data_IF_082007067372
#
_entry.id   IF_082007067372
#
_cell.length_a   1.000
_cell.length_b   1.000
_cell.length_c   1.000
_cell.angle_alpha   90.00
_cell.angle_beta   90.00
_cell.angle_gamma   90.00
#
_symmetry.space_group_name_H-M   'P 1'
#
loop_
_entity.id
_entity.type
_entity.pdbx_description
1 polymer ?
#
# COMPACT_ATOMS: atom_id res chain seq x y z
N UNK A 1 -26.29 -20.92 0.06
CA UNK A 1 -24.91 -21.33 -0.61
C UNK A 1 -24.92 -19.37 -1.20
N UNK A 2 -23.18 -19.46 -0.87
CA UNK A 2 -22.71 -18.12 -1.41
C UNK A 2 -22.31 -17.96 -2.94
N UNK A 3 -23.04 -17.00 -3.63
CA UNK A 3 -22.95 -16.87 -4.83
C UNK A 3 -21.62 -16.21 -5.44
N UNK A 4 -21.10 -16.44 -6.66
CA UNK A 4 -19.55 -16.60 -6.95
C UNK A 4 -19.26 -15.06 -6.80
N UNK A 5 -17.66 -14.55 -7.07
CA UNK A 5 -17.61 -13.54 -7.12
C UNK A 5 -17.51 -12.62 -8.00
N UNK A 6 -17.51 -13.23 -9.69
CA UNK A 6 -18.29 -12.78 -10.97
C UNK A 6 -19.47 -12.10 -10.94
N UNK A 7 -20.58 -13.03 -10.18
CA UNK A 7 -21.91 -12.45 -9.77
C UNK A 7 -22.14 -11.43 -9.28
N UNK A 8 -21.09 -11.49 -7.69
CA UNK A 8 -21.22 -10.46 -6.89
C UNK A 8 -20.91 -8.91 -7.03
N UNK A 9 -19.89 -9.14 -8.13
CA UNK A 9 -19.32 -7.67 -8.75
C UNK A 9 -20.35 -6.95 -9.64
N UNK A 10 -21.15 -8.32 -10.52
CA UNK A 10 -21.98 -7.36 -11.35
C UNK A 10 -23.14 -7.19 -10.75
N UNK A 11 -24.07 -7.27 -9.58
CA UNK A 11 -24.54 -7.19 -8.64
C UNK A 11 -24.26 -5.68 -8.12
N UNK A 12 -23.28 -5.85 -7.53
CA UNK A 12 -22.84 -4.58 -6.74
C UNK A 12 -22.20 -3.12 -7.69
N UNK A 13 -21.87 -3.25 -8.69
CA UNK A 13 -21.75 -2.98 -9.91
C UNK A 13 -23.06 -1.67 -10.63
N UNK A 14 -23.38 -2.65 -11.34
CA UNK A 14 -24.50 -2.53 -11.75
C UNK A 14 -26.11 -2.91 -11.67
N UNK A 15 -26.56 -3.67 -10.29
CA UNK A 15 -27.83 -3.87 -10.22
C UNK A 15 -28.79 -3.57 -9.26
N UNK A 16 -27.62 -2.33 -8.16
CA UNK A 16 -28.15 -1.39 -7.14
C UNK A 16 -28.84 -0.14 -7.94
N UNK A 17 -29.65 0.42 -7.44
CA UNK A 17 -30.03 1.62 -7.31
C UNK A 17 -29.56 2.92 -6.55
N UNK A 18 -29.32 3.87 -7.10
CA UNK A 18 -29.42 5.10 -6.10
C UNK A 18 -28.61 5.29 -4.84
N UNK A 19 -30.29 4.81 -4.59
CA UNK A 19 -30.82 4.91 -3.24
C UNK A 19 -30.28 3.46 -2.43
N UNK A 20 -30.15 2.54 -3.23
CA UNK A 20 -29.45 0.93 -2.57
C UNK A 20 -27.59 1.26 -2.39
N UNK A 21 -27.30 1.99 -3.15
CA UNK A 21 -25.59 2.35 -3.31
C UNK A 21 -25.23 3.37 -1.91
N UNK A 22 -26.76 4.03 -1.37
CA UNK A 22 -26.46 5.09 -0.41
C UNK A 22 -26.41 3.92 0.92
N UNK A 23 -27.77 3.10 1.34
CA UNK A 23 -28.09 2.67 2.01
C UNK A 23 -27.21 1.89 2.33
N UNK A 24 -26.90 0.77 1.66
CA UNK A 24 -25.67 -0.02 1.75
C UNK A 24 -24.31 0.42 2.97
N UNK A 25 -23.15 1.04 2.28
CA UNK A 25 -22.03 1.48 2.96
C UNK A 25 -22.72 2.13 4.32
N UNK A 26 -23.98 2.58 4.91
CA UNK A 26 -24.15 2.52 5.84
C UNK A 26 -24.73 1.51 7.24
N UNK A 27 -25.31 0.64 6.40
CA UNK A 27 -25.70 -0.64 6.69
C UNK A 27 -24.40 -1.13 7.13
N UNK A 28 -23.35 -1.57 6.25
CA UNK A 28 -21.80 -2.44 6.30
C UNK A 28 -20.76 -1.57 7.60
N UNK A 29 -21.38 -0.23 7.58
CA UNK A 29 -20.83 0.62 9.11
C UNK A 29 -21.20 0.36 10.45
N UNK A 30 -22.51 -0.50 10.01
CA UNK A 30 -23.09 -1.08 11.72
C UNK A 30 -23.77 -0.37 11.83
N UNK A 31 -24.46 1.13 11.36
CA UNK A 31 -25.52 1.81 11.80
C UNK A 31 -26.84 0.83 11.71
N UNK A 32 -27.78 1.32 12.81
CA UNK A 32 -28.96 1.21 13.20
C UNK A 32 -30.13 1.77 11.60
N UNK A 33 -30.87 1.05 11.24
CA UNK A 33 -32.27 1.06 10.57
C UNK A 33 -32.48 3.10 10.49
N UNK A 34 -32.82 3.21 12.07
CA UNK A 34 -32.72 4.84 12.11
C UNK A 34 -32.09 5.45 11.79
N UNK A 35 -30.79 5.35 12.46
CA UNK A 35 -29.64 6.25 12.15
C UNK A 35 -29.32 6.48 10.29
N UNK A 36 -29.25 5.11 9.52
CA UNK A 36 -29.46 5.35 8.01
C UNK A 36 -30.55 6.05 8.01
N UNK A 37 -31.88 5.91 7.99
CA UNK A 37 -32.85 6.58 7.55
C UNK A 37 -32.88 8.23 8.06
N UNK A 38 -32.08 8.45 9.18
CA UNK A 38 -32.03 9.90 9.67
C UNK A 38 -30.96 10.72 8.66
N UNK A 39 -30.05 9.84 8.65
CA UNK A 39 -28.83 10.69 7.31
C UNK A 39 -29.44 10.67 5.73
N UNK A 40 -30.21 10.16 5.19
CA UNK A 40 -30.87 9.84 4.51
C UNK A 40 -31.95 11.03 4.19
N UNK A 41 -32.56 11.77 5.32
CA UNK A 41 -33.64 12.40 5.41
C UNK A 41 -34.88 11.77 5.63
N UNK A 42 -34.67 10.54 6.00
CA UNK A 42 -36.51 9.68 5.53
C UNK A 42 -36.99 10.18 7.07
N UNK A 43 -38.45 10.25 7.03
CA UNK A 43 -39.16 10.31 8.27
C UNK A 43 -39.25 8.84 9.06
N UNK A 44 -39.04 7.99 8.44
CA UNK A 44 -39.13 6.48 8.66
C UNK A 44 -37.88 5.53 8.45
N UNK A 45 -37.86 4.77 9.74
CA UNK A 45 -36.62 4.11 10.04
C UNK A 45 -37.50 2.58 8.84
N UNK A 46 -38.74 2.01 8.19
CA UNK A 46 -39.22 1.23 7.59
C UNK A 46 -38.50 1.36 5.95
N UNK A 47 -38.37 2.70 5.79
CA UNK A 47 -37.37 3.24 4.36
C UNK A 47 -35.86 2.49 4.55
N UNK A 48 -35.18 2.27 5.79
CA UNK A 48 -34.07 1.93 5.53
C UNK A 48 -34.40 0.15 5.59
N UNK A 49 -35.00 -0.15 6.33
CA UNK A 49 -35.28 -2.02 6.23
C UNK A 49 -35.91 -2.21 4.72
N UNK A 50 -36.70 -1.57 4.26
CA UNK A 50 -37.12 -2.18 3.28
C UNK A 50 -36.01 -2.14 1.70
N UNK A 51 -35.17 -1.12 1.81
CA UNK A 51 -33.87 -1.41 1.39
C UNK A 51 -32.80 -1.85 1.12
N UNK A 52 -33.04 -2.60 2.50
CA UNK A 52 -31.80 -3.83 2.71
C UNK A 52 -32.73 -5.21 2.54
N UNK A 53 -33.79 -5.15 2.44
CA UNK A 53 -34.52 -6.41 2.11
C UNK A 53 -34.52 -6.42 0.41
N UNK A 54 -34.43 -5.23 -0.19
CA UNK A 54 -34.64 -5.79 -1.62
C UNK A 54 -32.49 -6.00 -2.00
N UNK A 55 -31.90 -5.09 -1.00
CA UNK A 55 -30.52 -5.48 -1.54
C UNK A 55 -30.10 -6.89 -1.20
N UNK A 56 -30.61 -7.38 0.01
CA UNK A 56 -30.21 -8.81 0.19
C UNK A 56 -30.58 -10.00 -0.82
N UNK A 57 -31.91 -9.42 -1.29
CA UNK A 57 -32.54 -10.37 -2.30
C UNK A 57 -31.40 -10.59 -3.61
N UNK A 58 -31.54 -9.09 -4.06
CA UNK A 58 -30.38 -9.20 -5.24
C UNK A 58 -29.03 -10.44 -4.97
N UNK A 59 -28.58 -10.19 -3.54
CA UNK A 59 -27.67 -10.93 -3.45
C UNK A 59 -27.68 -12.49 -3.16
N UNK A 60 -29.33 -12.65 -3.34
CA UNK A 60 -29.56 -14.71 -2.93
C UNK A 60 -29.56 -14.62 -1.56
N UNK A 61 -30.31 -13.71 -0.88
CA UNK A 61 -30.92 -13.64 0.92
C UNK A 61 -32.09 -12.88 0.80
N UNK A 62 -33.22 -13.36 0.08
CA UNK A 62 -34.48 -13.19 0.19
C UNK A 62 -35.01 -13.40 1.84
N UNK A 63 -35.47 -12.66 2.51
CA UNK A 63 -36.14 -12.22 3.87
C UNK A 63 -37.05 -13.17 4.16
N UNK A 64 -37.94 -13.87 3.14
CA UNK A 64 -38.52 -14.89 3.37
C UNK A 64 -38.17 -16.25 3.77
N UNK A 65 -37.22 -16.24 2.88
CA UNK A 65 -36.32 -18.05 2.96
C UNK A 65 -34.91 -17.98 4.31
N UNK A 66 -34.83 -16.69 4.33
CA UNK A 66 -33.29 -16.49 5.13
C UNK A 66 -33.74 -15.57 6.24
N UNK A 67 -34.05 -15.74 7.49
CA UNK A 67 -34.20 -14.89 8.47
C UNK A 67 -32.78 -14.04 8.56
N UNK A 68 -32.05 -14.66 8.78
CA UNK A 68 -30.53 -13.88 9.07
C UNK A 68 -29.81 -13.11 7.62
N UNK A 69 -30.46 -12.58 6.67
CA UNK A 69 -30.66 -12.17 5.54
C UNK A 69 -29.92 -10.84 5.64
N UNK A 70 -29.46 -10.26 7.10
CA UNK A 70 -28.56 -9.25 6.87
C UNK A 70 -27.42 -9.58 7.47
N UNK A 71 -26.99 -10.55 8.52
CA UNK A 71 -25.57 -11.09 8.58
C UNK A 71 -25.58 -11.96 7.68
N UNK A 72 -26.15 -12.69 6.38
CA UNK A 72 -25.75 -12.97 5.00
C UNK A 72 -25.11 -12.03 4.25
N UNK A 73 -25.64 -11.00 4.57
CA UNK A 73 -25.41 -10.04 3.32
C UNK A 73 -24.16 -9.22 4.34
N UNK A 74 -23.89 -8.82 5.47
CA UNK A 74 -22.29 -8.55 6.10
C UNK A 74 -21.49 -9.84 5.75
N UNK A 75 -21.83 -10.87 6.34
CA UNK A 75 -20.67 -12.09 5.61
C UNK A 75 -20.44 -12.09 4.15
N UNK A 76 -21.12 -12.02 3.52
CA UNK A 76 -20.64 -11.48 2.01
C UNK A 76 -19.69 -10.43 1.78
N UNK A 77 -20.38 -9.69 2.11
CA UNK A 77 -19.26 -8.37 2.20
C UNK A 77 -18.03 -8.37 2.40
N UNK A 78 -17.70 -8.83 3.36
CA UNK A 78 -16.71 -9.26 4.79
C UNK A 78 -15.60 -10.23 3.59
N UNK A 79 -16.24 -10.72 3.40
CA UNK A 79 -15.62 -11.83 2.03
C UNK A 79 -15.21 -11.26 0.72
N UNK A 80 -15.71 -10.97 0.30
CA UNK A 80 -15.82 -9.99 -1.15
C UNK A 80 -15.32 -8.40 -1.54
N UNK A 81 -15.69 -8.13 -0.52
CA UNK A 81 -15.51 -6.31 -0.27
C UNK A 81 -15.28 -5.91 1.31
N UNK A 82 -14.29 -6.42 1.72
CA UNK A 82 -13.98 -6.66 3.32
C UNK A 82 -13.95 -5.17 3.68
N UNK A 83 -12.87 -4.20 2.78
CA UNK A 83 -12.86 -2.54 2.95
C UNK A 83 -14.35 -2.36 3.30
N UNK A 84 -15.98 -2.48 2.98
CA UNK A 84 -16.54 -2.26 3.57
C UNK A 84 -17.24 -2.27 4.97
N UNK A 85 -16.70 -3.45 5.39
CA UNK A 85 -17.57 -3.51 5.92
C UNK A 85 -16.69 -3.63 8.03
N UNK A 86 -17.99 -2.81 8.42
CA UNK A 86 -16.79 -2.25 10.16
C UNK A 86 -17.17 -3.65 11.22
N UNK A 87 -16.62 -3.51 11.85
CA UNK A 87 -16.13 -4.40 13.05
C UNK A 87 -17.75 -4.76 13.58
N UNK A 88 -18.05 -3.63 14.42
CA UNK A 88 -19.38 -3.67 14.46
C UNK A 88 -20.51 -4.30 13.36
N UNK A 89 -20.38 -4.04 12.04
CA UNK A 89 -21.53 -5.03 11.32
C UNK A 89 -21.28 -6.22 11.76
N UNK A 90 -20.16 -6.59 12.01
CA UNK A 90 -20.01 -8.13 12.14
C UNK A 90 -20.18 -8.63 13.88
N UNK A 91 -20.01 -7.66 14.43
CA UNK A 91 -19.92 -7.95 16.05
C UNK A 91 -21.59 -8.04 16.29
N UNK A 92 -22.65 -7.15 15.45
CA UNK A 92 -24.11 -7.56 15.39
C UNK A 92 -24.53 -8.78 14.95
N UNK A 93 -23.66 -9.73 13.94
CA UNK A 93 -23.78 -11.33 13.59
C UNK A 93 -23.25 -12.30 14.19
N UNK A 94 -22.82 -12.00 15.78
CA UNK A 94 -22.13 -12.84 16.48
C UNK A 94 -20.59 -12.92 16.36
N UNK A 95 -20.14 -12.68 15.39
CA UNK A 95 -18.63 -12.51 14.88
C UNK A 95 -17.84 -11.88 16.37
N UNK A 96 -17.40 -12.17 17.00
CA UNK A 96 -16.64 -11.65 18.16
C UNK A 96 -15.06 -11.49 17.46
N UNK A 97 -15.11 -10.48 16.97
CA UNK A 97 -14.09 -9.89 16.36
C UNK A 97 -13.06 -9.58 17.56
N UNK A 98 -12.38 -10.46 18.34
CA UNK A 98 -11.76 -10.89 19.49
C UNK A 98 -10.30 -9.88 19.57
N UNK A 99 -10.01 -9.80 18.38
CA UNK A 99 -8.63 -9.07 18.39
C UNK A 99 -8.47 -8.32 16.39
N UNK A 100 -8.51 -6.93 17.32
CA UNK A 100 -8.18 -5.62 15.53
C UNK A 100 -6.73 -6.27 15.83
N UNK A 101 -5.78 -6.29 14.45
CA UNK A 101 -4.17 -6.76 14.61
C UNK A 101 -3.74 -5.07 14.41
N UNK A 102 -2.46 -5.14 15.53
CA UNK A 102 -1.66 -4.34 15.67
C UNK A 102 -1.47 -3.89 14.63
N UNK A 103 -1.43 -2.28 13.82
CA UNK A 103 -0.91 -2.26 12.60
C UNK A 103 0.82 -2.51 12.71
N UNK A 104 0.87 -3.62 11.90
CA UNK A 104 2.46 -3.79 11.55
C UNK A 104 2.39 -4.89 10.67
N UNK A 105 3.71 -3.90 9.88
CA UNK A 105 3.43 -4.76 8.28
C UNK A 105 3.01 -4.19 7.72
N UNK A 106 2.77 -5.00 5.92
CA UNK A 106 1.78 -5.33 5.31
C UNK A 106 0.36 -5.48 5.50
N UNK A 107 -0.78 -4.17 4.81
CA UNK A 107 -2.15 -5.13 5.53
C UNK A 107 -2.34 -6.67 4.89
N UNK A 108 -2.28 -7.78 5.25
CA UNK A 108 -3.27 -8.82 4.61
C UNK A 108 -3.97 -8.69 3.60
N UNK A 109 -4.36 -9.23 2.52
CA UNK A 109 -4.90 -9.43 1.18
C UNK A 109 -6.60 -9.16 1.75
N UNK A 110 -7.05 -10.27 3.11
CA UNK A 110 -8.03 -10.17 3.20
C UNK A 110 -8.31 -9.20 4.88
N UNK A 111 -7.39 -8.37 4.83
CA UNK A 111 -7.53 -7.60 5.59
C UNK A 111 -8.30 -6.43 5.66
N UNK A 112 -9.66 -6.21 6.40
CA UNK A 112 -11.23 -5.42 6.15
C UNK A 112 -10.04 -3.39 6.62
N UNK A 113 -9.01 -3.83 7.05
CA UNK A 113 -8.49 -2.55 7.26
C UNK A 113 -7.98 -1.95 6.41
N UNK A 114 -7.16 -2.74 5.25
CA UNK A 114 -6.82 -1.90 3.95
C UNK A 114 -7.89 -0.96 3.08
N UNK A 115 -7.28 0.22 2.95
CA UNK A 115 -8.02 1.01 2.14
C UNK A 115 -7.40 1.04 1.06
N UNK A 116 -8.21 1.73 -0.12
CA UNK A 116 -8.36 1.34 -1.28
C UNK A 116 -8.03 2.91 -1.77
N UNK A 117 -7.29 3.16 -2.41
CA UNK A 117 -7.21 4.05 -3.20
C UNK A 117 -7.63 4.79 -4.44
N UNK A 118 -8.77 4.30 -4.58
CA UNK A 118 -9.29 4.22 -5.91
C UNK A 118 -8.63 5.60 -6.94
N UNK A 119 -8.54 5.45 -7.97
CA UNK A 119 -8.16 4.55 -9.11
C UNK A 119 -6.92 3.87 -9.27
N UNK A 120 -6.25 3.54 -8.06
CA UNK A 120 -5.01 3.27 -8.22
C UNK A 120 -4.68 1.88 -8.53
N UNK A 121 -5.50 1.30 -7.86
CA UNK A 121 -5.65 -0.33 -7.29
C UNK A 121 -6.22 -0.76 -8.97
N UNK A 122 -7.01 -0.01 -9.25
CA UNK A 122 -7.92 -0.59 -10.60
C UNK A 122 -6.55 -0.40 -12.00
N UNK A 123 -5.92 0.82 -12.02
CA UNK A 123 -5.02 1.29 -12.82
C UNK A 123 -3.86 -0.03 -12.79
N UNK A 124 -3.39 -0.36 -11.02
CA UNK A 124 -2.19 -1.15 -11.47
C UNK A 124 -2.77 -3.13 -11.91
N UNK A 125 -4.16 -3.07 -11.69
CA UNK A 125 -4.44 -4.18 -12.27
C UNK A 125 -4.91 -4.34 -13.73
N UNK A 126 -4.87 -3.15 -14.17
CA UNK A 126 -5.23 -3.04 -15.45
C UNK A 126 -4.16 -3.77 -16.46
N UNK A 127 -2.88 -2.47 -15.62
CA UNK A 127 -1.60 -2.42 -16.40
C UNK A 127 -0.51 -4.15 -16.05
N UNK A 128 -1.09 -4.28 -15.23
CA UNK A 128 -0.66 -5.88 -14.86
C UNK A 128 -0.37 -7.27 -16.08
N UNK A 129 -1.47 -7.07 -16.87
CA UNK A 129 -1.90 -8.03 -18.01
C UNK A 129 -1.60 -7.35 -19.47
N UNK A 130 -0.89 -5.79 -19.48
CA UNK A 130 0.18 -5.77 -20.75
C UNK A 130 1.06 -6.79 -20.74
N UNK A 131 1.32 -6.98 -21.76
CA UNK A 131 2.68 -7.73 -21.81
C UNK A 131 4.04 -6.55 -21.91
N UNK A 132 5.00 -7.03 -21.65
CA UNK A 132 6.15 -6.25 -20.51
C UNK A 132 5.76 -4.59 -19.78
N UNK A 133 4.87 -5.38 -19.25
CA UNK A 133 4.14 -4.18 -18.06
C UNK A 133 5.52 -3.45 -17.23
N UNK A 134 5.31 -2.46 -17.15
CA UNK A 134 6.78 -1.93 -15.78
C UNK A 134 5.68 -0.73 -14.73
N UNK A 135 5.21 -1.26 -13.78
CA UNK A 135 4.57 -0.58 -12.49
C UNK A 135 5.56 -0.23 -11.41
N UNK A 136 5.53 0.84 -11.42
CA UNK A 136 6.74 1.92 -10.28
C UNK A 136 6.06 2.31 -8.99
N UNK A 137 5.79 1.81 -8.04
CA UNK A 137 5.21 1.92 -6.89
C UNK A 137 5.86 3.18 -6.03
N UNK A 138 5.72 4.61 -5.89
CA UNK A 138 6.58 5.73 -5.31
C UNK A 138 5.63 5.88 -3.77
N UNK A 139 6.42 5.73 -2.76
CA UNK A 139 6.13 6.45 -1.78
C UNK A 139 7.06 6.56 -0.45
N UNK A 140 6.66 7.44 0.43
CA UNK A 140 8.05 7.74 1.76
C UNK A 140 7.39 5.80 2.44
N UNK A 141 8.07 5.78 3.80
CA UNK A 141 8.31 4.64 4.46
C UNK A 141 6.47 4.92 5.37
N UNK A 142 5.99 3.43 5.01
CA UNK A 142 4.84 3.64 5.75
C UNK A 142 3.29 3.60 5.17
N UNK A 143 3.90 4.46 4.18
CA UNK A 143 2.38 4.68 3.37
C UNK A 143 2.11 3.80 2.23
N UNK A 144 1.85 2.42 2.28
CA UNK A 144 1.10 0.96 2.40
C UNK A 144 1.85 0.11 0.64
N UNK A 145 2.94 1.08 0.05
CA UNK A 145 3.57 0.39 -0.65
C UNK A 145 3.51 -1.26 -0.92
N UNK A 146 3.96 -1.97 0.02
CA UNK A 146 4.06 -3.29 -0.50
C UNK A 146 2.67 -3.88 0.04
N UNK A 147 1.81 -3.42 0.75
CA UNK A 147 0.02 -4.11 0.68
C UNK A 147 -0.23 -3.30 -0.72
N UNK A 148 -0.16 -2.83 -1.51
CA UNK A 148 -0.08 -2.59 -2.62
C UNK A 148 0.13 -3.19 -3.50
N UNK A 149 1.38 -3.74 -3.44
CA UNK A 149 2.10 -4.77 -4.64
C UNK A 149 2.32 -6.07 -3.98
N UNK A 150 1.79 -6.71 -2.80
CA UNK A 150 0.68 -7.81 -2.91
C UNK A 150 -0.20 -8.10 -2.95
N UNK A 151 -1.27 -7.06 -3.63
CA UNK A 151 -2.60 -7.08 -4.30
C UNK A 151 -2.28 -6.87 -5.51
N UNK A 152 -1.91 -6.36 -6.17
CA UNK A 152 -0.69 -6.56 -7.45
C UNK A 152 -0.58 -8.18 -8.08
N UNK A 153 0.16 -8.44 -6.76
CA UNK A 153 0.69 -10.07 -7.08
C UNK A 153 -0.41 -11.28 -6.93
N UNK A 154 -1.71 -10.54 -6.10
CA UNK A 154 -2.91 -11.81 -5.78
C UNK A 154 -3.33 -11.41 -6.91
N UNK A 155 -3.96 -10.38 -7.73
CA UNK A 155 -4.62 -10.38 -8.78
C UNK A 155 -3.82 -10.79 -10.39
N UNK A 156 -2.67 -11.10 -10.09
CA UNK A 156 -1.91 -11.31 -11.30
C UNK A 156 -1.83 -13.38 -11.21
N UNK A 157 -2.14 -13.61 -9.69
CA UNK A 157 -2.43 -15.15 -9.37
C UNK A 157 -3.12 -15.40 -10.04
N UNK A 158 -4.61 -14.51 -10.32
CA UNK A 158 -5.86 -14.85 -10.65
C UNK A 158 -6.19 -15.55 -12.15
N UNK A 159 -5.21 -14.33 -12.84
CA UNK A 159 -5.49 -14.73 -14.15
C UNK A 159 -4.06 -16.18 -14.27
N UNK A 160 -3.54 -16.62 -13.44
CA UNK A 160 -2.76 -17.86 -13.14
C UNK A 160 -1.29 -17.19 -13.90
N UNK A 161 -0.49 -15.84 -13.76
CA UNK A 161 0.21 -15.57 -13.53
C UNK A 161 1.30 -16.14 -12.81
N UNK A 162 2.43 -16.71 -13.14
CA UNK A 162 3.75 -16.63 -12.04
C UNK A 162 4.41 -15.52 -11.31
N UNK A 163 4.57 -15.56 -10.07
CA UNK A 163 5.36 -14.17 -9.13
C UNK A 163 6.39 -14.93 -8.53
N UNK A 164 7.09 -14.44 -8.88
CA UNK A 164 8.28 -13.76 -7.76
C UNK A 164 8.37 -12.47 -7.00
N UNK A 165 8.72 -12.55 -5.67
CA UNK A 165 8.59 -11.74 -4.45
C UNK A 165 9.99 -11.44 -3.94
N UNK A 166 10.48 -10.39 -4.08
CA UNK A 166 11.87 -9.94 -3.74
C UNK A 166 12.18 -8.84 -3.07
N UNK A 167 12.70 -9.18 -1.72
CA UNK A 167 12.64 -7.92 -0.86
C UNK A 167 14.17 -7.11 -1.05
N UNK A 168 14.39 -6.68 -0.91
CA UNK A 168 16.39 -6.58 -1.18
C UNK A 168 16.83 -6.06 0.19
N UNK A 169 15.88 -5.76 1.37
CA UNK A 169 16.27 -5.44 2.82
C UNK A 169 16.66 -6.98 3.22
N UNK A 170 16.37 -8.30 2.67
CA UNK A 170 16.50 -9.61 3.29
C UNK A 170 17.51 -10.26 2.20
N UNK A 171 18.47 -9.42 1.58
CA UNK A 171 19.54 -10.06 0.91
C UNK A 171 20.51 -9.46 2.32
N UNK A 172 21.44 -10.35 2.13
CA UNK A 172 22.39 -10.58 3.42
C UNK A 172 24.16 -9.49 2.59
N UNK A 173 24.42 -8.49 3.32
CA UNK A 173 25.77 -7.53 2.58
C UNK A 173 26.43 -7.82 2.13
N UNK A 174 26.80 -9.01 2.50
CA UNK A 174 27.84 -9.70 1.75
C UNK A 174 27.58 -9.91 0.27
N UNK A 175 26.50 -10.05 -0.04
CA UNK A 175 26.10 -10.48 -1.39
C UNK A 175 25.83 -8.98 -2.34
N UNK A 176 25.91 -7.96 -1.67
CA UNK A 176 25.74 -6.27 -2.28
C UNK A 176 27.81 -6.02 -2.73
N UNK A 177 29.05 -7.24 -2.65
CA UNK A 177 30.01 -6.88 -2.73
C UNK A 177 30.51 -6.57 -3.76
N UNK A 178 30.08 -7.36 -5.07
CA UNK A 178 29.95 -7.20 -6.28
C UNK A 178 28.80 -7.53 -7.36
N UNK A 179 28.69 -6.86 -8.15
CA UNK A 179 27.75 -7.15 -8.95
C UNK A 179 27.58 -8.63 -9.44
N UNK A 180 28.36 -9.28 -10.26
CA UNK A 180 28.68 -10.68 -10.45
C UNK A 180 27.83 -11.76 -9.36
N UNK A 181 27.79 -11.27 -8.02
CA UNK A 181 27.47 -12.34 -6.91
C UNK A 181 25.88 -11.82 -6.73
N UNK A 182 25.98 -10.40 -6.88
CA UNK A 182 24.67 -9.99 -6.70
C UNK A 182 23.87 -10.60 -7.52
N UNK A 183 23.70 -10.51 -8.97
CA UNK A 183 23.20 -11.09 -9.75
C UNK A 183 23.02 -12.67 -10.04
N UNK A 184 23.93 -13.30 -9.73
CA UNK A 184 23.95 -15.01 -9.67
C UNK A 184 22.56 -15.43 -8.35
N UNK A 185 22.92 -14.40 -6.90
CA UNK A 185 21.93 -14.44 -5.98
C UNK A 185 20.85 -14.06 -6.68
N UNK A 186 20.54 -13.00 -7.02
CA UNK A 186 19.44 -12.31 -7.40
C UNK A 186 19.03 -13.28 -8.27
N UNK A 187 19.49 -14.10 -9.51
CA UNK A 187 18.76 -15.09 -10.30
C UNK A 187 18.59 -16.54 -9.87
N UNK A 188 19.32 -16.74 -8.78
CA UNK A 188 18.95 -18.26 -8.02
C UNK A 188 17.42 -18.01 -7.15
N UNK A 189 17.63 -16.64 -6.44
CA UNK A 189 16.22 -15.94 -5.54
C UNK A 189 15.17 -16.43 -6.36
N UNK A 190 15.38 -16.31 -7.68
CA UNK A 190 13.92 -16.17 -8.88
C UNK A 190 13.72 -17.65 -9.35
N UNK A 191 14.77 -18.10 -9.81
CA UNK A 191 14.30 -19.74 -9.67
C UNK A 191 13.89 -20.31 -8.61
N UNK A 192 14.15 -20.58 -7.56
CA UNK A 192 13.98 -21.14 -5.95
C UNK A 192 12.60 -20.92 -5.54
N UNK A 193 11.81 -19.65 -6.11
CA UNK A 193 10.36 -19.48 -6.05
C UNK A 193 9.58 -19.69 -7.45
N UNK A 194 10.15 -20.13 -8.23
CA UNK A 194 8.99 -20.76 -8.98
C UNK A 194 9.01 -22.59 -9.19
N UNK A 195 7.70 -22.47 -8.97
CA UNK A 195 7.53 -24.30 -8.74
C UNK A 195 7.86 -25.13 -9.89
N UNK A 196 7.93 -24.62 -11.51
CA UNK A 196 8.29 -25.63 -12.28
C UNK A 196 9.03 -25.17 -12.96
N UNK A 197 10.38 -24.61 -11.98
CA UNK A 197 11.51 -23.62 -12.88
C UNK A 197 12.24 -24.50 -13.71
N UNK A 198 13.30 -24.05 -14.86
CA UNK A 198 13.61 -25.38 -15.09
C UNK A 198 15.09 -25.28 -14.25
N UNK A 199 16.17 -26.43 -14.33
CA UNK A 199 17.17 -26.17 -13.65
C UNK A 199 18.05 -25.14 -13.96
N UNK A 200 19.01 -24.83 -13.06
CA UNK A 200 19.66 -23.35 -13.13
C UNK A 200 20.63 -23.26 -14.07
N UNK A 201 20.40 -22.68 -15.26
CA UNK A 201 21.60 -22.29 -16.61
C UNK A 201 22.48 -22.42 -15.57
N UNK A 202 23.53 -22.87 -16.19
CA UNK A 202 24.62 -22.59 -16.02
C UNK A 202 25.51 -21.44 -15.94
N UNK A 203 26.06 -20.82 -14.78
CA UNK A 203 26.40 -19.54 -15.02
C UNK A 203 27.83 -18.99 -15.52
N UNK A 204 28.20 -19.01 -16.80
CA UNK A 204 28.99 -18.66 -17.38
C UNK A 204 29.64 -17.41 -17.40
N UNK A 205 31.32 -17.79 -16.38
CA UNK A 205 31.78 -16.66 -16.17
C UNK A 205 32.54 -16.08 -17.00
N UNK A 206 33.02 -16.36 -18.06
CA UNK A 206 33.85 -16.15 -18.90
C UNK A 206 32.81 -14.75 -19.81
N UNK A 207 31.73 -15.09 -19.62
CA UNK A 207 30.70 -13.79 -20.05
C UNK A 207 30.09 -12.60 -19.01
N UNK A 208 30.04 -11.30 -19.06
CA UNK A 208 30.08 -10.33 -18.36
C UNK A 208 28.43 -10.32 -17.40
N UNK A 209 28.54 -10.35 -16.17
CA UNK A 209 27.37 -10.36 -15.51
C UNK A 209 26.13 -10.35 -15.95
N UNK A 210 25.95 -8.88 -16.50
CA UNK A 210 24.85 -8.25 -17.02
C UNK A 210 24.17 -9.20 -18.19
N UNK A 211 24.75 -9.38 -18.99
CA UNK A 211 24.96 -10.29 -20.72
C UNK A 211 24.32 -11.80 -19.58
N UNK A 212 25.16 -12.32 -19.25
CA UNK A 212 25.14 -13.44 -18.44
C UNK A 212 23.61 -14.00 -17.77
N UNK A 213 23.45 -12.92 -17.10
CA UNK A 213 22.52 -12.66 -16.16
C UNK A 213 20.66 -12.02 -17.27
N UNK A 214 21.02 -11.57 -18.36
CA UNK A 214 19.95 -11.38 -19.24
C UNK A 214 19.88 -12.50 -20.00
N UNK A 215 20.80 -13.48 -20.71
CA UNK A 215 20.41 -14.50 -21.10
C UNK A 215 19.80 -15.43 -20.46
N UNK A 216 20.34 -15.74 -18.97
CA UNK A 216 19.42 -16.57 -18.20
C UNK A 216 17.82 -16.61 -18.00
N UNK A 217 17.44 -15.04 -18.06
CA UNK A 217 16.85 -14.76 -17.68
C UNK A 217 15.73 -14.64 -18.88
N UNK A 218 16.44 -14.80 -20.42
CA UNK A 218 15.90 -15.11 -21.27
C UNK A 218 15.49 -16.70 -21.64
N UNK A 219 16.34 -17.11 -21.33
CA UNK A 219 15.83 -18.90 -21.13
C UNK A 219 14.90 -19.71 -20.63
N UNK A 220 14.84 -18.84 -19.11
CA UNK A 220 13.96 -18.99 -18.28
C UNK A 220 12.28 -18.16 -18.60
N UNK A 221 12.53 -17.47 -19.22
CA UNK A 221 11.14 -17.02 -19.90
C UNK A 221 10.67 -17.67 -21.16
N UNK A 222 11.92 -18.13 -21.77
CA UNK A 222 11.06 -19.48 -22.97
C UNK A 222 10.52 -20.41 -22.55
N UNK A 223 11.25 -20.94 -21.26
CA UNK A 223 10.79 -22.33 -20.89
C UNK A 223 9.44 -22.15 -19.93
N UNK A 224 9.38 -20.87 -19.59
CA UNK A 224 8.36 -20.91 -18.64
C UNK A 224 7.23 -20.83 -19.50
N UNK A 225 5.95 -21.65 -18.96
CA UNK A 225 4.25 -21.51 -19.61
C UNK A 225 3.55 -20.25 -19.18
N UNK A 226 3.47 -19.09 -19.76
CA UNK A 226 2.60 -18.16 -19.52
C UNK A 226 3.57 -17.20 -19.13
N UNK A 227 3.12 -16.27 -18.54
CA UNK A 227 3.49 -14.71 -17.78
C UNK A 227 4.51 -14.86 -16.50
N UNK A 228 5.30 -14.14 -16.62
CA UNK A 228 6.45 -13.74 -14.91
C UNK A 228 5.88 -12.23 -14.11
N UNK A 229 5.41 -12.28 -13.31
CA UNK A 229 5.70 -10.96 -12.35
C UNK A 229 6.66 -11.21 -11.33
N UNK A 230 7.45 -10.30 -11.54
CA UNK A 230 8.58 -10.21 -11.03
C UNK A 230 8.55 -8.73 -10.28
N UNK A 231 8.28 -8.85 -8.70
CA UNK A 231 8.04 -8.18 -7.49
C UNK A 231 9.30 -7.40 -7.10
N UNK A 232 9.72 -6.43 -7.01
CA UNK A 232 11.58 -6.07 -6.54
C UNK A 232 10.67 -5.09 -5.44
N UNK A 233 11.14 -5.62 -4.11
CA UNK A 233 10.77 -4.28 -3.04
C UNK A 233 12.00 -3.67 -2.23
N UNK A 234 11.39 -2.69 -2.04
CA UNK A 234 12.77 -1.75 -0.91
C UNK A 234 13.95 -1.54 -1.79
N UNK A 235 14.02 -1.29 -3.21
CA UNK A 235 14.91 -1.42 -4.17
C UNK A 235 15.87 0.07 -3.47
N UNK A 236 15.30 1.12 -3.03
CA UNK A 236 16.31 1.95 -2.33
C UNK A 236 17.69 1.37 -1.88
N UNK A 237 17.52 0.23 -1.32
CA UNK A 237 18.63 -0.48 -0.62
C UNK A 237 19.26 -0.50 -1.35
N UNK A 238 19.52 -0.39 -2.90
CA UNK A 238 20.62 -0.81 -4.15
C UNK A 238 20.94 0.09 -4.07
N UNK A 239 20.72 1.66 -4.13
CA UNK A 239 21.85 3.26 -4.36
C UNK A 239 22.62 2.87 -3.07
N UNK A 240 22.95 2.54 -1.81
CA UNK A 240 23.83 2.18 -0.99
C UNK A 240 25.66 1.47 -1.87
N UNK A 241 24.86 0.78 -2.99
CA UNK A 241 25.95 0.02 -3.53
C UNK A 241 26.02 0.63 -5.23
N UNK A 242 27.10 1.27 -5.38
CA UNK A 242 27.04 1.99 -6.94
C UNK A 242 27.24 1.08 -7.92
N UNK A 243 28.40 0.01 -7.51
CA UNK A 243 28.76 -1.14 -8.30
C UNK A 243 27.41 -1.74 -9.01
N UNK A 244 26.17 -1.73 -7.89
CA UNK A 244 25.37 -3.12 -8.47
C UNK A 244 24.33 -1.99 -8.74
N UNK A 245 23.52 -1.23 -8.45
CA UNK A 245 22.90 -0.03 -9.19
C UNK A 245 23.33 0.15 -10.69
N UNK A 246 24.15 0.79 -10.96
CA UNK A 246 24.49 1.06 -11.98
C UNK A 246 24.71 0.46 -13.23
N UNK A 247 24.79 -0.94 -13.11
CA UNK A 247 24.52 -1.86 -13.72
C UNK A 247 22.83 -2.73 -13.79
N UNK A 248 22.17 -3.15 -12.81
CA UNK A 248 21.23 -3.64 -12.77
C UNK A 248 20.11 -2.83 -13.18
N UNK A 249 19.53 -1.54 -12.70
CA UNK A 249 18.58 -0.76 -13.06
C UNK A 249 18.61 -0.54 -14.40
N UNK A 250 19.40 -0.29 -15.21
CA UNK A 250 19.88 -0.01 -16.56
C UNK A 250 19.53 -1.51 -17.42
N UNK A 251 20.00 -2.75 -17.00
CA UNK A 251 19.54 -4.29 -17.43
C UNK A 251 18.11 -4.41 -17.25
N UNK A 252 17.16 -4.08 -16.24
CA UNK A 252 15.58 -4.08 -15.72
C UNK A 252 15.31 -3.04 -16.97
N UNK A 253 15.63 -2.14 -17.39
CA UNK A 253 14.96 -1.05 -17.92
C UNK A 253 15.20 -1.69 -19.67
N UNK A 254 16.17 -2.25 -20.16
CA UNK A 254 16.55 -2.72 -21.00
C UNK A 254 15.76 -4.04 -21.30
N UNK A 255 15.33 -5.13 -20.34
CA UNK A 255 14.67 -6.31 -20.37
C UNK A 255 12.83 -5.53 -20.59
N UNK A 256 12.46 -4.31 -20.14
CA UNK A 256 11.48 -3.78 -20.14
C UNK A 256 11.06 -3.04 -21.92
N UNK A 257 12.07 -2.40 -22.38
CA UNK A 257 12.26 -1.69 -23.45
C UNK A 257 11.88 -3.29 -24.58
N UNK A 258 13.10 -4.11 -24.66
CA UNK A 258 13.00 -5.75 -25.63
C UNK A 258 11.57 -6.08 -25.27
N UNK A 259 10.08 -6.13 -24.80
CA UNK A 259 9.06 -6.27 -24.20
C UNK A 259 8.54 -6.08 -25.84
N UNK A 260 8.97 -4.39 -26.14
CA UNK A 260 8.18 -4.26 -27.47
C UNK A 260 8.47 -4.96 -28.76
N UNK A 261 9.44 -5.39 -28.87
CA UNK A 261 10.41 -5.84 -29.86
C UNK A 261 10.01 -7.73 -29.97
N UNK A 262 9.93 -8.18 -28.77
CA UNK A 262 10.05 -9.64 -28.51
C UNK A 262 9.33 -10.23 -27.29
N UNK A 263 8.27 -11.25 -27.95
CA UNK A 263 7.29 -12.04 -27.50
C UNK A 263 7.47 -12.90 -26.00
N UNK A 264 9.24 -12.97 -25.74
CA UNK A 264 9.74 -13.81 -24.55
C UNK A 264 10.08 -12.79 -23.73
N UNK A 265 10.26 -11.37 -24.00
CA UNK A 265 10.70 -10.19 -22.78
C UNK A 265 8.75 -9.86 -22.99
N UNK A 266 7.64 -9.95 -23.85
CA UNK A 266 6.56 -10.11 -23.48
C UNK A 266 5.94 -10.57 -22.12
N UNK A 267 6.83 -11.81 -21.78
CA UNK A 267 6.02 -12.65 -20.97
C UNK A 267 6.43 -11.82 -19.38
N UNK A 268 7.48 -11.20 -19.37
CA UNK A 268 7.77 -10.18 -18.19
C UNK A 268 7.42 -9.49 -17.74
N UNK A 269 6.63 -9.10 -16.33
CA UNK A 269 6.07 -8.20 -15.77
C UNK A 269 6.79 -7.54 -14.68
N UNK A 270 7.43 -6.29 -14.74
CA UNK A 270 8.63 -5.89 -13.36
C UNK A 270 7.13 -5.01 -12.43
N UNK A 271 7.30 -5.25 -11.07
CA UNK A 271 6.98 -4.24 -10.02
C UNK A 271 8.09 -3.82 -9.51
N UNK A 272 8.61 -2.43 -9.38
CA UNK A 272 9.48 -1.76 -8.88
C UNK A 272 9.17 -1.37 -7.65
N UNK A 273 9.41 -0.90 -6.33
CA UNK A 273 8.77 -0.52 -5.70
C UNK A 273 9.54 0.55 -4.56
N UNK A 274 9.61 1.75 -4.55
CA UNK A 274 10.76 2.37 -3.93
C UNK A 274 10.49 3.84 -3.39
N UNK A 275 11.14 4.25 -2.20
CA UNK A 275 10.63 5.28 -1.39
C UNK A 275 11.58 6.39 -1.91
N UNK A 276 12.77 6.76 -2.30
CA UNK A 276 13.73 7.76 -2.99
C UNK A 276 13.21 8.66 -3.89
N UNK A 277 13.67 10.11 -4.36
CA UNK A 277 14.03 10.39 -5.74
C UNK A 277 15.43 10.55 -5.65
N UNK A 278 15.91 10.55 -4.92
CA UNK A 278 17.62 10.02 -4.42
C UNK A 278 17.96 9.26 -5.07
N UNK A 279 18.38 8.94 -6.67
CA UNK A 279 18.87 8.06 -7.53
C UNK A 279 20.26 7.52 -7.17
N UNK A 280 20.90 8.36 -6.59
CA UNK A 280 22.45 8.82 -6.35
C UNK A 280 22.86 9.39 -7.78
N UNK A 281 23.78 8.25 -8.64
CA UNK A 281 24.92 9.23 -9.81
C UNK A 281 24.06 8.48 -10.85
N UNK A 282 22.63 7.62 -10.68
CA UNK A 282 22.14 7.23 -11.92
C UNK A 282 21.54 7.88 -12.83
N UNK A 283 22.40 7.42 -14.17
CA UNK A 283 21.43 8.52 -15.12
C UNK A 283 19.80 7.70 -15.50
N UNK A 284 19.05 8.64 -15.04
CA UNK A 284 17.49 8.43 -14.89
C UNK A 284 17.24 8.43 -16.39
N UNK A 285 17.89 8.33 -17.33
CA UNK A 285 17.53 7.90 -18.72
C UNK A 285 17.71 6.79 -19.02
N UNK A 286 18.60 5.75 -18.72
CA UNK A 286 18.92 4.89 -18.47
C UNK A 286 18.19 3.67 -17.33
N UNK A 287 17.69 4.22 -16.52
CA UNK A 287 16.97 3.56 -15.23
C UNK A 287 15.45 3.02 -15.82
N UNK A 288 14.79 2.57 -14.88
CA UNK A 288 13.66 1.83 -14.55
C UNK A 288 12.63 3.54 -14.61
N UNK A 289 13.17 4.16 -14.27
CA UNK A 289 12.57 5.41 -12.68
C UNK A 289 11.88 6.26 -13.84
N UNK A 290 12.39 6.27 -14.74
CA UNK A 290 11.42 7.05 -16.14
C UNK A 290 10.37 6.87 -16.82
N UNK A 291 10.11 5.29 -17.12
CA UNK A 291 9.76 4.17 -17.73
C UNK A 291 8.34 3.60 -17.01
N UNK A 292 6.96 3.60 -18.16
CA UNK A 292 6.30 2.34 -17.52
C UNK A 292 4.73 3.54 -16.63
N UNK A 293 4.24 2.62 -15.83
CA UNK A 293 3.25 3.33 -15.49
C UNK A 293 3.89 3.51 -13.98
N UNK A 294 3.75 4.97 -13.73
CA UNK A 294 4.29 5.52 -12.54
C UNK A 294 3.10 5.83 -11.87
N UNK A 295 3.18 4.94 -10.39
CA UNK A 295 2.22 4.90 -9.31
C UNK A 295 2.62 5.69 -7.75
N UNK A 296 2.57 6.83 -7.20
CA UNK A 296 2.50 7.42 -6.43
C UNK A 296 1.02 7.59 -5.31
N UNK A 297 1.45 6.90 -3.88
CA UNK A 297 0.59 6.63 -2.90
C UNK A 297 1.01 7.98 -2.47
N UNK A 298 -0.41 8.57 -2.09
CA UNK A 298 -0.75 9.75 -1.30
C UNK A 298 -0.95 9.46 -0.12
N UNK A 299 -1.34 10.65 0.79
CA UNK A 299 -2.22 10.62 2.34
C UNK A 299 -3.33 9.72 1.87
N UNK A 300 -4.13 9.05 2.76
CA UNK A 300 -5.96 9.04 2.79
C UNK A 300 -6.05 10.60 2.84
N UNK A 301 -7.36 10.66 2.10
CA UNK A 301 -8.54 11.55 2.63
C UNK A 301 -9.14 11.36 3.63
N UNK A 302 -9.30 12.87 4.10
CA UNK A 302 -10.44 12.40 4.68
C UNK A 302 -12.07 11.57 5.13
N UNK A 303 -12.17 11.63 3.59
CA UNK A 303 -13.38 10.04 3.49
C UNK A 303 -13.05 8.98 3.48
N UNK A 304 -11.10 8.87 3.34
CA UNK A 304 -10.85 7.43 3.54
C UNK A 304 -10.33 7.16 4.91
N UNK A 305 -10.26 8.21 5.61
CA UNK A 305 -10.08 7.89 7.07
C UNK A 305 -11.34 7.88 7.43
N UNK A 306 -12.05 8.85 7.75
CA UNK A 306 -13.81 8.57 7.78
C UNK A 306 -14.00 6.81 7.72
N UNK A 307 -13.94 6.52 6.51
CA UNK A 307 -14.27 4.99 5.93
C UNK A 307 -13.37 3.89 7.28
N UNK A 308 -12.19 4.23 6.70
CA UNK A 308 -11.56 3.48 7.87
C UNK A 308 -11.63 3.56 9.18
N UNK A 309 -12.09 4.50 10.31
CA UNK A 309 -12.49 4.57 11.44
C UNK A 309 -13.90 4.14 11.73
N UNK A 310 -14.96 3.97 10.18
CA UNK A 310 -16.04 3.18 10.35
C UNK A 310 -15.74 1.93 10.75
N UNK A 311 -14.93 0.89 10.01
CA UNK A 311 -14.65 -0.21 9.70
C UNK A 311 -13.42 -0.46 11.55
N UNK A 312 -13.35 0.53 11.89
CA UNK A 312 -12.72 0.11 13.47
C UNK A 312 -14.05 0.19 14.55
N UNK A 313 -15.62 0.38 14.14
CA UNK A 313 -16.35 0.93 14.93
C UNK A 313 -16.55 1.96 15.35
N UNK A 314 -15.29 2.72 15.16
CA UNK A 314 -15.62 4.11 15.82
C UNK A 314 -16.40 5.09 15.22
N UNK A 315 -16.72 6.81 15.78
CA UNK A 315 -17.45 7.49 15.18
C UNK A 315 -16.96 8.45 14.84
N UNK A 316 -17.01 8.48 13.67
CA UNK A 316 -16.78 10.24 12.64
C UNK A 316 -15.86 11.12 12.99
N UNK A 317 -16.58 11.58 14.34
CA UNK A 317 -16.09 12.61 15.36
C UNK A 317 -14.80 12.57 16.06
N UNK A 318 -14.28 11.40 16.17
CA UNK A 318 -12.88 11.14 16.49
C UNK A 318 -11.37 11.36 15.37
N UNK A 319 -11.96 11.56 13.94
CA UNK A 319 -11.11 11.69 12.96
C UNK A 319 -10.71 13.16 12.37
N UNK A 320 -10.93 14.00 13.19
CA UNK A 320 -10.67 15.50 12.97
C UNK A 320 -9.34 15.58 13.82
N UNK A 321 -9.56 15.30 15.31
CA UNK A 321 -8.56 15.15 15.89
C UNK A 321 -7.02 14.83 15.41
N UNK A 322 -7.22 13.61 15.15
CA UNK A 322 -6.10 13.00 14.85
C UNK A 322 -5.45 13.02 13.30
N UNK A 323 -6.21 13.77 12.12
CA UNK A 323 -5.95 14.18 10.88
C UNK A 323 -5.46 15.23 11.32
N UNK A 324 -5.95 16.39 12.10
CA UNK A 324 -5.39 17.56 12.25
C UNK A 324 -3.67 17.31 12.97
N UNK A 325 -3.71 16.16 13.99
CA UNK A 325 -2.06 15.59 14.33
C UNK A 325 -1.55 15.13 13.20
N UNK A 326 -1.55 14.29 12.92
CA UNK A 326 -1.22 13.44 11.50
C UNK A 326 -1.45 13.61 10.26
N UNK A 327 -1.76 13.76 9.42
CA UNK A 327 -2.56 14.45 8.25
C UNK A 327 -3.18 12.92 8.33
N UNK A 328 -3.28 12.59 6.53
CA UNK A 328 -3.87 11.04 6.36
C UNK A 328 -2.32 9.98 6.27
N UNK A 329 -1.41 10.32 7.34
CA UNK A 329 -0.42 9.25 7.18
C UNK A 329 -0.92 8.06 7.29
N UNK A 330 -0.98 6.90 6.37
CA UNK A 330 -1.71 5.59 6.51
C UNK A 330 -1.04 5.02 8.14
N UNK A 331 -0.23 4.93 8.29
CA UNK A 331 0.46 4.06 9.25
C UNK A 331 -0.05 4.73 10.94
N UNK A 332 0.48 6.32 10.77
CA UNK A 332 -0.33 7.43 11.58
C UNK A 332 -1.55 7.03 12.32
N UNK A 333 -2.41 7.14 11.46
CA UNK A 333 -3.94 7.26 11.17
C UNK A 333 -4.48 5.84 12.05
N UNK A 334 -3.76 4.68 11.29
CA UNK A 334 -4.18 3.14 11.62
C UNK A 334 -3.76 2.88 13.08
N UNK A 335 -2.91 3.53 13.40
CA UNK A 335 -1.96 3.20 14.93
C UNK A 335 -2.77 3.84 15.86
N UNK A 336 -3.40 5.38 15.81
CA UNK A 336 -4.45 5.70 16.08
C UNK A 336 -5.59 5.12 16.51
N UNK A 337 -6.29 4.74 15.16
CA UNK A 337 -7.60 4.25 15.08
C UNK A 337 -7.87 2.95 16.40
N UNK A 338 -6.33 2.02 15.90
CA UNK A 338 -6.29 0.79 16.86
C UNK A 338 -6.21 0.98 18.50
N UNK A 339 -5.44 2.13 19.02
CA UNK A 339 -5.45 2.16 20.50
C UNK A 339 -7.00 2.90 20.32
N UNK A 340 -7.58 3.53 20.08
CA UNK A 340 -8.79 4.17 20.37
C UNK A 340 -9.82 3.27 20.90
N UNK A 341 -9.70 1.66 19.95
CA UNK A 341 -10.89 0.74 19.96
C UNK A 341 -10.49 -0.13 20.67
N UNK A 342 -9.18 -0.51 20.86
CA UNK A 342 -8.89 -1.34 22.57
C UNK A 342 -8.85 -0.48 23.83
N UNK A 343 -9.23 0.47 23.62
CA UNK A 343 -9.35 1.63 24.77
C UNK A 343 -8.47 1.70 25.70
N UNK A 344 -7.35 1.62 25.27
CA UNK A 344 -6.08 1.72 25.59
C UNK A 344 -5.44 3.23 25.50
N UNK A 345 -6.40 4.14 25.11
CA UNK A 345 -6.37 5.16 24.85
C UNK A 345 -7.50 5.99 24.56
N UNK A 346 -7.84 7.54 25.49
CA UNK A 346 -9.05 8.51 24.98
C UNK A 346 -8.34 9.15 24.16
N UNK A 347 -9.09 10.08 23.01
CA UNK A 347 -9.14 10.63 22.16
C UNK A 347 -8.38 12.08 22.48
N UNK A 348 -8.16 12.25 24.09
CA UNK A 348 -7.54 13.43 24.73
C UNK A 348 -6.26 13.00 25.37
N UNK A 349 -6.05 11.77 25.79
CA UNK A 349 -5.13 11.22 26.77
C UNK A 349 -4.09 11.14 24.79
N UNK A 350 -4.41 10.70 23.85
CA UNK A 350 -3.56 10.30 22.48
C UNK A 350 -2.93 11.73 21.98
N UNK A 351 -3.82 12.51 22.36
CA UNK A 351 -3.33 14.10 21.29
C UNK A 351 -2.26 14.67 22.64
N UNK A 352 -2.86 14.41 24.35
CA UNK A 352 -1.96 15.14 24.98
C UNK A 352 -0.13 14.45 25.09
N UNK A 353 -0.25 13.03 24.79
CA UNK A 353 0.86 12.48 24.77
C UNK A 353 1.47 12.27 23.34
N UNK A 354 0.91 12.45 22.46
CA UNK A 354 1.34 12.32 21.02
C UNK A 354 3.20 12.78 20.89
N UNK A 355 3.94 13.63 21.58
CA UNK A 355 4.96 13.70 21.32
C UNK A 355 5.81 13.38 22.40
N UNK A 356 4.98 12.37 23.36
CA UNK A 356 5.86 11.70 24.70
C UNK A 356 6.77 10.85 24.58
N UNK A 357 7.35 10.60 24.99
CA UNK A 357 8.08 8.94 25.09
C UNK A 357 7.66 8.08 25.54
N UNK A 358 6.53 7.98 26.20
CA UNK A 358 5.17 7.06 26.68
C UNK A 358 4.13 7.10 25.53
N UNK A 359 4.13 8.32 24.57
CA UNK A 359 2.39 8.24 23.38
C UNK A 359 2.67 6.57 22.90
N UNK A 360 1.93 6.86 22.21
CA UNK A 360 1.52 5.94 21.02
C UNK A 360 2.34 5.99 19.79
N UNK A 361 3.23 6.89 19.11
CA UNK A 361 4.25 7.45 18.19
C UNK A 361 5.35 7.31 18.61
N UNK A 362 5.48 6.84 19.99
CA UNK A 362 6.97 7.37 20.49
C UNK A 362 7.99 6.44 19.58
N UNK A 363 7.79 4.88 19.83
CA UNK A 363 8.81 3.96 18.36
C UNK A 363 9.05 4.65 17.30
N UNK A 364 8.18 5.30 16.36
CA UNK A 364 7.68 5.86 15.08
C UNK A 364 9.04 6.75 15.03
N UNK A 365 8.90 8.02 16.19
CA UNK A 365 9.18 8.86 16.10
C UNK A 365 10.67 9.05 16.74
N UNK A 366 11.36 8.26 17.39
CA UNK A 366 12.42 7.40 18.54
C UNK A 366 13.37 7.20 16.63
N UNK A 367 13.10 6.24 16.30
CA UNK A 367 13.34 5.94 14.78
C UNK A 367 13.88 7.13 13.90
N UNK A 368 12.86 8.13 13.72
CA UNK A 368 13.18 9.14 12.73
C UNK A 368 14.43 9.94 13.83
N UNK A 369 14.72 10.41 14.81
CA UNK A 369 15.65 10.88 15.89
C UNK A 369 16.93 10.28 15.99
N UNK A 370 16.59 8.87 15.69
CA UNK A 370 18.05 8.15 15.72
C UNK A 370 19.01 8.31 14.34
N UNK A 371 17.58 8.19 13.48
CA UNK A 371 18.25 8.74 12.25
C UNK A 371 19.12 10.12 12.00
N UNK A 372 18.53 10.97 12.40
CA UNK A 372 19.19 12.45 12.94
C UNK A 372 19.97 12.47 13.55
N UNK A 373 20.34 11.64 14.33
CA UNK A 373 21.51 11.42 15.56
C UNK A 373 22.74 10.68 14.65
N UNK A 374 22.56 10.18 14.08
CA UNK A 374 23.43 9.56 13.22
C UNK A 374 23.71 10.08 11.60
N UNK A 375 22.87 10.87 11.57
CA UNK A 375 23.03 12.07 10.17
C UNK A 375 22.77 13.41 10.53
N UNK A 376 23.86 14.15 11.19
CA UNK A 376 23.38 15.24 11.88
C UNK A 376 23.28 16.22 10.77
N UNK A 377 23.70 15.93 9.52
CA UNK A 377 23.65 17.26 8.42
C UNK A 377 22.36 17.53 8.02
N UNK A 378 21.34 16.26 7.86
CA UNK A 378 20.32 15.57 7.43
C UNK A 378 19.35 16.60 8.51
N UNK A 379 19.11 16.06 9.92
CA UNK A 379 19.13 16.97 11.27
C UNK A 379 18.67 18.14 11.35
N UNK A 380 20.30 18.88 10.61
CA UNK A 380 20.34 20.10 10.69
C UNK A 380 18.80 21.08 9.77
N UNK A 381 19.12 20.55 8.44
CA UNK A 381 18.23 20.52 7.54
C UNK A 381 16.95 20.57 7.98
N UNK A 382 16.01 19.62 8.53
CA UNK A 382 15.38 19.39 9.10
C UNK A 382 15.07 20.40 10.22
N UNK A 383 15.44 20.24 10.98
CA UNK A 383 15.56 21.58 12.02
C UNK A 383 15.14 23.17 11.35
N UNK A 384 15.82 23.40 10.89
CA UNK A 384 15.10 24.75 9.49
C UNK A 384 13.90 24.39 9.21
N UNK A 385 13.75 23.48 8.70
CA UNK A 385 12.06 22.86 7.84
C UNK A 385 11.05 23.18 9.39
N UNK A 386 11.58 21.96 10.37
CA UNK A 386 10.40 22.61 11.65
C UNK A 386 10.30 23.81 11.90
N UNK A 387 11.67 24.39 12.53
CA UNK A 387 11.14 26.01 13.19
C UNK A 387 10.74 27.07 12.08
N UNK A 388 10.18 26.54 11.08
CA UNK A 388 9.67 27.47 9.87
C UNK A 388 7.96 27.11 9.87
N UNK A 389 7.17 28.11 10.67
CA UNK A 389 5.61 27.32 10.48
C UNK A 389 5.05 27.25 8.97
N UNK A 390 5.93 28.36 8.08
CA UNK A 390 5.17 28.64 6.55
C UNK A 390 5.81 27.17 5.55
N UNK A 391 7.06 26.65 5.83
CA UNK A 391 8.23 26.55 5.20
C UNK A 391 8.86 27.04 5.15
N UNK A 392 9.85 26.49 4.03
CA UNK A 392 11.32 27.27 3.79
C UNK A 392 11.31 26.94 2.01
N UNK A 393 11.41 27.92 1.38
CA UNK A 393 11.97 27.48 -0.02
C UNK A 393 12.89 26.87 -0.29
N UNK A 394 13.19 25.71 -0.98
CA UNK A 394 14.35 25.07 -1.07
C UNK A 394 14.71 24.89 -2.53
N UNK A 395 16.10 24.90 -2.97
CA UNK A 395 16.63 24.74 -4.05
C UNK A 395 16.20 23.23 -4.54
N UNK A 396 15.20 23.11 -5.87
CA UNK A 396 15.27 21.40 -6.42
C UNK A 396 15.86 20.66 -6.62
N UNK A 397 17.79 20.80 -6.23
CA UNK A 397 18.34 19.90 -6.24
C UNK A 397 19.09 19.60 -5.13
N UNK A 398 18.60 20.06 -4.08
CA UNK A 398 18.98 19.38 -2.26
C UNK A 398 18.57 18.27 -2.05
N UNK A 399 19.82 17.52 -2.09
CA UNK A 399 19.80 15.45 -1.74
C UNK A 399 18.82 15.19 -0.34
N UNK A 400 19.53 16.12 0.39
CA UNK A 400 18.92 15.97 1.86
C UNK A 400 17.29 16.51 1.95
N UNK A 401 16.53 17.15 1.26
CA UNK A 401 15.27 17.35 0.83
C UNK A 401 14.74 16.11 0.04
N UNK A 402 15.46 15.42 -0.73
CA UNK A 402 15.02 14.59 -1.19
C UNK A 402 15.21 13.19 -0.13
N UNK A 403 15.87 12.81 0.63
CA UNK A 403 16.18 12.06 1.72
C UNK A 403 14.97 12.39 2.87
N UNK A 404 14.77 13.21 3.24
CA UNK A 404 13.46 13.62 4.49
C UNK A 404 12.03 13.60 3.62
N UNK A 405 11.78 13.39 2.30
CA UNK A 405 10.54 13.47 1.56
C UNK A 405 10.56 11.64 1.66
N UNK A 406 11.85 10.99 1.39
CA UNK A 406 11.67 9.41 1.43
C UNK A 406 11.78 9.06 2.66
N UNK A 407 12.00 9.50 3.84
CA UNK A 407 11.15 8.92 5.30
C UNK A 407 10.21 9.58 5.64
N UNK A 408 9.29 10.62 4.81
CA UNK A 408 8.24 10.75 4.92
C UNK A 408 7.93 11.80 5.75
N UNK A 409 9.30 12.55 6.12
CA UNK A 409 8.87 13.46 7.32
C UNK A 409 8.54 14.99 6.99
N UNK A 410 9.01 15.28 5.42
CA UNK A 410 8.34 16.36 4.89
C UNK A 410 7.54 16.62 3.73
N UNK A 411 6.75 17.81 3.41
CA UNK A 411 6.09 17.17 1.99
C UNK A 411 6.15 18.95 1.57
N UNK A 412 6.44 18.71 -0.05
CA UNK A 412 6.21 19.90 -0.38
C UNK A 412 4.35 20.66 -0.49
N UNK A 413 5.21 22.28 -0.90
CA UNK A 413 3.50 22.91 -0.83
C UNK A 413 3.90 24.20 -1.21
N UNK A 414 2.98 24.45 -2.30
CA UNK A 414 3.38 25.50 -3.09
C UNK A 414 5.18 26.26 -3.07
N UNK A 415 5.69 25.44 -3.67
CA UNK A 415 7.18 25.86 -4.11
C UNK A 415 7.88 25.60 -2.70
N UNK A 416 7.13 25.41 -1.31
CA UNK A 416 7.86 25.60 -0.56
C UNK A 416 8.46 23.95 0.60
N UNK A 417 8.93 23.77 1.19
CA UNK A 417 8.98 22.62 2.31
C UNK A 417 8.50 22.35 3.59
N UNK A 418 7.98 22.09 4.28
CA UNK A 418 7.26 22.06 5.37
C UNK A 418 7.08 20.73 6.25
N UNK A 419 7.20 20.59 7.43
CA UNK A 419 7.04 19.24 8.28
C UNK A 419 5.46 18.87 7.52
N UNK A 420 5.63 17.48 7.40
CA UNK A 420 4.50 16.57 6.83
C UNK A 420 3.54 17.23 7.47
N UNK A 421 3.38 16.47 9.00
CA UNK A 421 2.06 17.25 9.98
C UNK A 421 2.62 17.63 11.44
N UNK A 422 0.94 17.88 11.93
CA UNK A 422 1.50 18.76 13.31
C UNK A 422 2.65 17.90 14.35
N UNK A 423 2.43 16.42 14.39
CA UNK A 423 3.16 15.73 15.10
C UNK A 423 4.76 16.13 14.51
N UNK A 424 5.03 15.79 13.79
CA UNK A 424 6.79 15.83 13.65
C UNK A 424 6.72 17.28 13.65
N UNK A 425 6.08 18.36 13.10
CA UNK A 425 6.62 19.55 13.88
C UNK A 425 6.90 19.96 15.20
N UNK A 426 5.83 19.33 15.79
CA UNK A 426 6.05 19.71 17.58
C UNK A 426 6.78 19.02 18.49
N UNK A 427 7.36 17.58 17.72
CA UNK A 427 8.43 16.61 18.66
C UNK A 427 9.94 16.86 17.91
N UNK A 428 10.18 17.47 16.35
CA UNK A 428 11.35 17.14 16.35
C UNK A 428 11.53 19.22 16.36
N UNK A 429 10.70 20.15 16.77
CA UNK A 429 10.91 21.29 17.18
C UNK A 429 11.84 21.28 18.22
N UNK A 430 11.42 21.05 18.78
CA UNK A 430 11.42 20.55 20.79
C UNK A 430 13.48 19.91 20.75
N UNK A 431 13.25 18.90 19.92
CA UNK A 431 14.23 17.70 20.03
C UNK A 431 15.67 17.90 19.08
N UNK A 432 15.39 18.57 17.78
CA UNK A 432 16.44 19.05 17.11
C UNK A 432 16.71 20.35 17.60
#
# INVERSE_FOLDING_TARGET
MLISQEKFEKIYHNELTPKQKKVLPLFLAGQTDEQIAKELGATHRSTASHQLRNISTKFGFPPETEPDYRCNLIEMFAKYKPELVSVKALEKCGHIIQNIPFPEGPEPLNSAFYQERSPIESRCYTAIKEPGALIRIKAPKQMGKTSLLKRIMAEAKKISYSTVYLNFSLIETNKFTNANDFLRTFYAYVINQLSSAPPLTVWDTDIPSMVNCTLTFQSLLKQLDGVLVLALDEVDKLFEYPEIYQNFFPMLRNWNENANESEIWGKLRLLVVHSTEDYGRLDINQSPFNVGLPIKLEEFTEEQVKSLAIRHGLDSKNIFPIMSLVGGHPYLVRLALYYLVCQDATIGELLQEATTDTGIYSEHLRRHLETFEENQDLGRVFKQIVSNAEGIKVERKNRQIYQLDSMGVIKFSNNCVMSRCRLYHEYFGDRL
#
